data_IF_987208589641
#
_entry.id   IF_987208589641
#
_cell.length_a   1.000
_cell.length_b   1.000
_cell.length_c   1.000
_cell.angle_alpha   90.00
_cell.angle_beta   90.00
_cell.angle_gamma   90.00
#
_symmetry.space_group_name_H-M   'P 1'
#
loop_
_entity.id
_entity.type
_entity.pdbx_description
1 polymer ?
#
# COMPACT_ATOMS: atom_id res chain seq x y z
N UNK A 1 -5.57 -18.57 -13.65
CA UNK A 1 -4.35 -17.93 -14.24
C UNK A 1 -2.82 -18.39 -13.12
N UNK A 2 -2.72 -19.20 -13.39
CA UNK A 2 -1.13 -19.89 -12.71
C UNK A 2 -0.32 -18.18 -12.77
N UNK A 3 0.48 -17.92 -11.81
CA UNK A 3 1.69 -17.07 -12.18
C UNK A 3 2.70 -17.71 -11.79
N UNK A 4 3.61 -17.75 -12.64
CA UNK A 4 4.64 -18.92 -13.12
C UNK A 4 5.70 -18.44 -12.36
N UNK A 5 6.12 -17.57 -11.83
CA UNK A 5 6.85 -17.00 -10.82
C UNK A 5 7.00 -16.50 -9.22
N UNK A 6 5.48 -17.04 -9.20
CA UNK A 6 5.22 -17.55 -7.57
C UNK A 6 4.30 -18.60 -7.35
N UNK A 7 5.44 -18.95 -5.88
CA UNK A 7 5.35 -19.89 -5.15
C UNK A 7 4.29 -19.54 -4.02
N UNK A 8 3.28 -20.89 -4.22
CA UNK A 8 2.13 -20.26 -3.66
C UNK A 8 1.99 -20.91 -2.14
N UNK A 9 3.09 -21.85 -1.99
CA UNK A 9 2.97 -22.52 -0.59
C UNK A 9 3.58 -21.21 0.44
N UNK A 10 4.62 -20.52 -0.16
CA UNK A 10 4.99 -19.01 0.68
C UNK A 10 3.53 -18.19 0.69
N UNK A 11 2.60 -18.15 0.62
CA UNK A 11 1.49 -17.40 0.52
C UNK A 11 0.29 -17.74 1.70
N UNK A 12 0.52 -17.08 2.47
CA UNK A 12 -0.91 -17.19 3.50
C UNK A 12 -2.43 -16.76 2.72
N UNK A 13 -2.49 -15.97 2.50
CA UNK A 13 -3.67 -15.04 2.37
C UNK A 13 -3.47 -14.12 0.77
N UNK A 14 -4.38 -13.62 0.94
CA UNK A 14 -4.62 -12.22 -0.01
C UNK A 14 -5.47 -11.34 0.51
N UNK A 15 -5.43 -9.93 0.18
CA UNK A 15 -6.16 -8.97 0.71
C UNK A 15 -6.15 -8.12 -0.42
N UNK A 16 -7.62 -7.76 -0.94
CA UNK A 16 -7.87 -6.74 -1.57
C UNK A 16 -7.95 -5.49 -1.44
N UNK A 17 -7.10 -4.57 -1.77
CA UNK A 17 -7.09 -3.38 -1.46
C UNK A 17 -7.89 -2.18 -2.81
N UNK A 18 -8.30 -1.61 -2.44
CA UNK A 18 -9.09 -0.75 -3.59
C UNK A 18 -8.27 1.08 -4.17
N UNK A 19 -8.09 1.49 -5.69
CA UNK A 19 -7.26 2.80 -5.62
C UNK A 19 -7.36 3.46 -4.64
N UNK A 20 -8.59 4.10 -3.88
CA UNK A 20 -8.79 5.11 -3.35
C UNK A 20 -8.30 4.73 -1.73
N UNK A 21 -8.34 3.58 -1.07
CA UNK A 21 -7.45 3.05 -0.25
C UNK A 21 -5.92 2.89 -0.31
N UNK A 22 -5.75 2.86 -1.45
CA UNK A 22 -4.65 2.85 -1.57
C UNK A 22 -3.68 4.45 -2.14
N UNK A 23 -4.28 4.93 -2.65
CA UNK A 23 -4.21 6.92 -2.74
C UNK A 23 -4.57 7.37 -1.57
N UNK A 24 -4.83 7.26 -0.39
CA UNK A 24 -5.43 7.87 0.77
C UNK A 24 -4.11 7.71 1.70
N UNK A 25 -4.19 6.08 1.80
CA UNK A 25 -2.74 5.22 2.67
C UNK A 25 -1.33 6.20 1.92
N UNK A 26 -0.90 6.19 0.66
CA UNK A 26 0.24 6.82 0.08
C UNK A 26 0.31 8.37 0.85
N UNK A 27 -1.21 9.15 0.71
CA UNK A 27 -1.05 10.49 0.89
C UNK A 27 -0.60 10.54 2.47
N UNK A 28 -1.22 9.73 2.92
CA UNK A 28 -1.18 9.48 4.59
C UNK A 28 0.61 9.06 4.84
N UNK A 29 1.33 8.37 4.21
CA UNK A 29 2.71 7.84 4.63
C UNK A 29 3.44 9.23 4.43
N UNK A 30 2.92 10.05 3.25
CA UNK A 30 3.81 11.09 2.94
C UNK A 30 3.54 12.56 3.79
N UNK A 31 2.09 12.71 4.15
CA UNK A 31 1.62 13.85 5.28
C UNK A 31 1.96 13.42 6.59
N UNK A 32 1.74 12.21 7.14
CA UNK A 32 2.08 11.80 8.81
C UNK A 32 3.50 11.42 8.73
N UNK A 33 4.35 10.99 8.23
CA UNK A 33 5.08 10.17 8.29
C UNK A 33 6.83 10.64 7.49
N UNK A 34 6.08 11.84 6.61
CA UNK A 34 7.09 12.11 5.54
C UNK A 34 7.80 11.04 4.29
N UNK A 35 7.10 10.13 4.46
CA UNK A 35 7.56 8.94 3.11
C UNK A 35 6.30 9.44 1.80
N UNK A 36 7.68 9.94 0.68
CA UNK A 36 6.96 9.93 -0.18
C UNK A 36 6.58 9.08 -1.42
N UNK A 37 5.97 7.96 -1.04
CA UNK A 37 5.64 6.57 -2.17
C UNK A 37 4.79 6.64 -3.06
N UNK A 38 4.84 5.58 -4.18
CA UNK A 38 3.92 5.21 -5.14
C UNK A 38 2.68 4.49 -4.55
N UNK A 39 1.84 4.14 -5.59
CA UNK A 39 0.38 3.47 -5.31
C UNK A 39 0.80 2.27 -4.67
N UNK A 40 1.41 1.49 -4.96
CA UNK A 40 1.67 -0.34 -4.59
C UNK A 40 2.15 -0.38 -2.98
N UNK A 41 2.75 1.15 -2.82
CA UNK A 41 3.39 1.38 -1.34
C UNK A 41 2.12 1.68 -0.41
N UNK A 42 1.31 2.68 -0.62
CA UNK A 42 0.07 2.65 -0.52
C UNK A 42 -1.25 1.31 -0.06
N UNK A 43 -0.90 0.96 -1.09
CA UNK A 43 -1.77 -0.61 -0.95
C UNK A 43 -1.19 -1.67 0.07
N UNK A 44 0.26 -1.50 0.40
CA UNK A 44 0.45 -2.80 0.98
C UNK A 44 0.41 -1.46 2.80
N UNK A 45 0.30 -0.32 2.65
CA UNK A 45 0.06 0.33 4.23
C UNK A 45 -1.54 0.32 4.47
N UNK A 46 -2.01 0.53 3.73
CA UNK A 46 -3.78 0.17 3.90
C UNK A 46 -3.69 -1.17 4.42
N UNK A 47 -3.59 -2.44 3.62
CA UNK A 47 -3.32 -3.61 4.19
C UNK A 47 -3.27 -3.75 5.33
N UNK A 48 -2.05 -3.39 5.60
CA UNK A 48 -1.43 -3.48 7.01
C UNK A 48 -2.62 -2.82 8.02
N UNK A 49 -2.97 -1.68 7.64
CA UNK A 49 -3.61 -1.01 8.14
C UNK A 49 -5.53 -1.78 8.56
N UNK A 50 -5.32 -3.06 7.84
CA UNK A 50 -6.57 -3.29 8.00
C UNK A 50 -6.45 -4.24 8.78
N UNK A 51 -5.32 -5.47 8.43
CA UNK A 51 -4.99 -6.72 9.42
C UNK A 51 -4.78 -5.63 10.68
N UNK A 52 -4.23 -5.14 11.07
CA UNK A 52 -4.19 -4.73 12.45
C UNK A 52 -5.51 -3.86 13.31
N UNK A 53 -6.33 -3.34 12.28
CA UNK A 53 -7.66 -3.07 13.00
C UNK A 53 -8.34 -4.57 12.95
N UNK A 54 -7.99 -5.81 12.72
CA UNK A 54 -9.33 -7.00 12.50
C UNK A 54 -8.13 -8.27 12.84
N UNK A 55 -7.49 -9.20 12.05
CA UNK A 55 -6.98 -10.48 12.40
C UNK A 55 -5.55 -9.96 13.37
N UNK A 56 -5.02 -8.82 12.76
CA UNK A 56 -3.53 -8.74 13.31
C UNK A 56 -3.44 -7.70 14.84
N UNK A 57 -4.87 -7.56 15.27
CA UNK A 57 -4.74 -6.64 16.37
C UNK A 57 -3.89 -6.48 17.50
N UNK A 58 -2.70 -5.62 17.65
CA UNK A 58 -1.81 -6.04 18.97
C UNK A 58 -0.29 -6.45 17.67
N UNK A 59 -0.51 -7.43 17.24
CA UNK A 59 0.71 -7.75 16.16
C UNK A 59 1.62 -6.72 15.43
N UNK A 60 2.93 -6.98 14.98
CA UNK A 60 3.79 -5.87 14.08
C UNK A 60 3.66 -6.39 12.77
N UNK A 61 3.48 -5.60 11.41
CA UNK A 61 3.51 -6.07 9.85
C UNK A 61 4.17 -5.12 10.19
N UNK A 62 5.85 -5.79 9.33
CA UNK A 62 6.44 -5.04 8.39
C UNK A 62 6.10 -4.71 6.38
N UNK A 63 5.79 -3.45 6.15
CA UNK A 63 5.54 -3.35 4.49
C UNK A 63 7.33 -3.23 3.65
N UNK A 64 6.73 -3.12 2.09
CA UNK A 64 7.89 -2.35 1.43
C UNK A 64 7.17 -1.55 1.14
N UNK A 65 8.54 -0.53 0.80
CA UNK A 65 8.01 0.59 0.35
C UNK A 65 8.57 0.54 -1.28
N UNK A 66 7.95 0.38 -2.36
CA UNK A 66 7.88 0.23 -4.06
C UNK A 66 8.98 1.03 -4.49
N UNK A 67 8.38 1.66 -4.20
CA UNK A 67 9.49 3.48 -4.98
C UNK A 67 8.54 4.57 -4.84
N UNK A 68 8.95 5.58 -5.02
CA UNK A 68 8.95 7.36 -4.93
C UNK A 68 7.63 7.90 -5.84
N UNK A 69 6.97 8.62 -4.79
CA UNK A 69 5.98 9.15 -5.53
C UNK A 69 6.20 10.16 -6.14
N UNK A 70 7.49 10.83 -6.34
CA UNK A 70 7.94 11.57 -7.93
C UNK A 70 8.06 11.21 -9.18
N UNK A 71 7.33 9.47 -9.14
CA UNK A 71 6.91 9.04 -10.47
C UNK A 71 5.88 9.40 -10.54
N UNK A 72 4.69 9.69 -9.77
CA UNK A 72 3.41 9.80 -9.92
C UNK A 72 2.70 11.35 -10.29
N UNK A 73 3.44 12.65 -10.19
CA UNK A 73 3.55 13.59 -10.32
C UNK A 73 2.43 14.32 -10.91
N UNK A 74 2.70 12.86 -11.99
CA UNK A 74 1.13 13.15 -13.50
C UNK A 74 -0.07 12.62 -13.42
N UNK A 75 -0.24 12.13 -12.00
CA UNK A 75 -1.58 10.76 -12.13
C UNK A 75 -2.48 11.67 -10.80
N UNK A 76 -3.40 11.01 -10.56
CA UNK A 76 -4.20 11.42 -9.86
C UNK A 76 -3.82 11.32 -8.22
N UNK A 77 -2.80 10.51 -7.82
CA UNK A 77 -1.99 9.83 -6.65
C UNK A 77 -1.63 11.52 -5.78
N UNK A 78 -0.87 12.29 -6.26
CA UNK A 78 -0.61 13.59 -5.45
C UNK A 78 -1.76 14.38 -6.06
N UNK A 79 -2.03 14.83 -7.29
CA UNK A 79 -3.14 15.84 -7.72
C UNK A 79 -3.36 16.62 -6.86
N UNK A 80 -3.10 18.09 -6.91
CA UNK A 80 -3.65 19.37 -5.97
C UNK A 80 -4.92 19.04 -6.95
N UNK A 81 -6.26 19.91 -5.78
CA UNK A 81 -7.26 20.48 -6.60
C UNK A 81 -6.53 21.55 -6.92
N UNK A 82 -6.30 21.63 -8.27
CA UNK A 82 -6.68 23.16 -8.72
C UNK A 82 -7.06 23.69 -9.91
#
# INVERSE_FOLDING_TARGET
MALDFVEETLVDDYIQVSDEQAIAAARDLASKEGIFAGFSSGANAAAALQLLKGRERGSRILITINDSGLKYLSTDLYASDL
#
